data_IF_560686416970
#
_entry.id   IF_560686416970
#
_cell.length_a   1.000
_cell.length_b   1.000
_cell.length_c   1.000
_cell.angle_alpha   90.00
_cell.angle_beta   90.00
_cell.angle_gamma   90.00
#
_symmetry.space_group_name_H-M   'P 1'
#
loop_
_entity.id
_entity.type
_entity.pdbx_description
1 polymer ?
#
# COMPACT_ATOMS: atom_id res chain seq x y z
N UNK A 1 -12.15 12.76 97.33
CA UNK A 1 -11.76 11.97 95.96
C UNK A 1 -12.94 11.59 94.91
N UNK A 2 -12.65 12.17 93.93
CA UNK A 2 -13.77 12.48 92.68
C UNK A 2 -13.02 11.98 91.66
N UNK A 3 -13.70 10.39 91.44
CA UNK A 3 -12.54 9.22 90.11
C UNK A 3 -13.84 10.12 88.89
N UNK A 4 -12.78 10.58 88.06
CA UNK A 4 -13.80 10.82 86.65
C UNK A 4 -13.53 9.83 86.06
N UNK A 5 -14.55 9.23 85.75
CA UNK A 5 -14.84 8.20 84.98
C UNK A 5 -14.82 8.58 83.31
N UNK A 6 -13.37 8.79 82.36
CA UNK A 6 -13.59 8.59 80.96
C UNK A 6 -13.92 7.61 80.88
N UNK A 7 -15.68 7.82 79.91
CA UNK A 7 -16.50 6.64 79.27
C UNK A 7 -15.30 6.91 77.36
N UNK A 8 -14.79 6.17 77.80
CA UNK A 8 -13.81 5.67 76.53
C UNK A 8 -15.02 4.74 75.55
N UNK A 9 -15.22 5.35 74.36
CA UNK A 9 -16.29 5.06 73.63
C UNK A 9 -15.74 3.51 73.11
N UNK A 10 -15.81 2.20 73.60
CA UNK A 10 -15.58 1.35 72.91
C UNK A 10 -16.30 1.04 71.49
N UNK A 11 -16.38 1.33 70.44
CA UNK A 11 -16.18 1.28 69.07
C UNK A 11 -16.11 -0.25 68.84
N UNK A 12 -17.09 -0.81 68.51
CA UNK A 12 -17.33 -2.71 67.93
C UNK A 12 -16.83 -2.55 67.10
N UNK A 13 -15.78 -3.82 67.04
CA UNK A 13 -15.44 -4.36 65.56
C UNK A 13 -16.53 -3.91 64.34
N UNK A 14 -17.66 -4.27 64.83
CA UNK A 14 -19.01 -4.38 63.56
C UNK A 14 -18.87 -3.53 62.95
N UNK A 15 -18.55 -2.05 63.71
CA UNK A 15 -18.55 -0.69 63.51
C UNK A 15 -17.26 -0.79 62.42
N UNK A 16 -16.07 -0.91 62.75
CA UNK A 16 -14.67 -1.12 61.84
C UNK A 16 -14.78 -1.70 60.80
N UNK A 17 -15.97 -2.85 60.64
CA UNK A 17 -15.98 -3.73 59.60
C UNK A 17 -16.70 -3.02 58.82
N UNK A 18 -17.57 -2.47 59.22
CA UNK A 18 -19.12 -1.99 58.09
C UNK A 18 -18.22 -0.67 57.93
N UNK A 19 -16.94 0.29 57.90
CA UNK A 19 -16.63 1.27 57.96
C UNK A 19 -15.56 0.89 56.08
N UNK A 20 -14.43 -0.16 56.68
CA UNK A 20 -13.79 -0.71 56.01
C UNK A 20 -14.82 -1.16 54.34
N UNK A 21 -15.62 -2.13 55.08
CA UNK A 21 -16.88 -2.47 53.74
C UNK A 21 -17.09 -1.67 52.75
N UNK A 22 -17.60 -0.50 53.83
CA UNK A 22 -18.32 1.36 52.98
C UNK A 22 -17.04 1.51 52.21
N UNK A 23 -15.37 1.45 52.60
CA UNK A 23 -14.80 2.07 51.56
C UNK A 23 -14.46 1.04 50.64
N UNK A 24 -14.19 0.00 50.70
CA UNK A 24 -14.21 -1.52 49.45
C UNK A 24 -15.03 -1.01 48.43
N UNK A 25 -15.89 -1.04 48.86
CA UNK A 25 -17.18 0.10 47.89
C UNK A 25 -16.94 0.62 47.29
N UNK A 26 -16.11 2.04 47.60
CA UNK A 26 -16.32 3.40 47.51
C UNK A 26 -15.21 2.94 46.11
N UNK A 27 -13.88 2.52 46.30
CA UNK A 27 -12.77 1.83 45.75
C UNK A 27 -12.98 0.82 44.63
N UNK A 28 -13.97 -0.29 44.83
CA UNK A 28 -14.60 -0.68 43.51
C UNK A 28 -15.28 0.12 42.48
N UNK A 29 -16.07 0.77 42.98
CA UNK A 29 -16.75 1.94 42.02
C UNK A 29 -15.93 2.84 41.32
N UNK A 30 -15.28 3.77 41.85
CA UNK A 30 -13.96 4.25 41.69
C UNK A 30 -13.00 3.49 40.17
N UNK A 31 -12.53 2.23 40.69
CA UNK A 31 -11.74 1.82 39.76
C UNK A 31 -12.69 1.32 37.95
N UNK A 32 -13.89 1.14 38.67
CA UNK A 32 -14.78 0.69 37.36
C UNK A 32 -15.32 1.30 36.40
N UNK A 33 -15.34 2.73 37.63
CA UNK A 33 -15.65 3.89 36.58
C UNK A 33 -14.08 4.75 35.54
N UNK A 34 -13.19 4.37 36.44
CA UNK A 34 -11.81 4.79 35.89
C UNK A 34 -11.28 3.47 34.37
N UNK A 35 -11.64 2.15 34.83
CA UNK A 35 -11.69 1.28 33.90
C UNK A 35 -12.58 1.84 32.55
N UNK A 36 -13.87 1.78 32.84
CA UNK A 36 -14.92 2.24 31.82
C UNK A 36 -14.53 3.49 30.73
N UNK A 37 -13.77 4.65 31.44
CA UNK A 37 -13.29 5.88 30.92
C UNK A 37 -11.80 5.33 30.10
N UNK A 38 -11.58 4.77 30.80
CA UNK A 38 -9.83 3.92 30.08
C UNK A 38 -10.17 3.42 28.76
N UNK A 39 -11.43 2.47 28.69
CA UNK A 39 -11.31 2.03 27.36
C UNK A 39 -11.43 2.66 26.50
N UNK A 40 -12.82 3.43 27.13
CA UNK A 40 -13.40 4.21 25.65
C UNK A 40 -12.48 5.31 25.40
N UNK A 41 -11.43 5.45 25.82
CA UNK A 41 -10.25 6.53 25.67
C UNK A 41 -9.32 5.42 24.80
N UNK A 42 -9.21 4.55 25.05
CA UNK A 42 -7.87 3.84 24.36
C UNK A 42 -8.59 3.07 23.23
N UNK A 43 -10.24 3.01 22.97
CA UNK A 43 -11.15 2.22 21.52
C UNK A 43 -11.01 3.81 20.89
N UNK A 44 -11.07 4.63 21.45
CA UNK A 44 -10.98 6.06 20.58
C UNK A 44 -9.60 6.24 19.61
N UNK A 45 -8.88 6.54 20.68
CA UNK A 45 -7.67 6.68 19.97
C UNK A 45 -7.09 5.36 19.10
N UNK A 46 -7.33 4.18 19.37
CA UNK A 46 -7.15 3.16 18.45
C UNK A 46 -7.61 3.52 16.95
N UNK A 47 -9.29 3.79 17.37
CA UNK A 47 -9.88 3.94 16.10
C UNK A 47 -9.19 5.26 14.78
N UNK A 48 -8.94 6.38 16.08
CA UNK A 48 -8.54 7.91 15.06
C UNK A 48 -7.21 7.53 14.53
N UNK A 49 -6.35 6.50 15.45
CA UNK A 49 -4.71 5.81 14.69
C UNK A 49 -4.94 5.23 13.84
N UNK A 50 -5.46 4.45 13.55
CA UNK A 50 -6.18 3.25 12.64
C UNK A 50 -6.58 4.40 11.28
N UNK A 51 -7.42 4.98 11.34
CA UNK A 51 -8.05 6.03 10.50
C UNK A 51 -6.93 6.72 9.87
N UNK A 52 -6.00 7.37 10.46
CA UNK A 52 -4.65 8.31 10.07
C UNK A 52 -3.65 7.54 9.32
N UNK A 53 -3.47 6.05 9.71
CA UNK A 53 -2.74 5.09 9.09
C UNK A 53 -3.19 4.94 7.66
N UNK A 54 -4.66 4.63 7.59
CA UNK A 54 -4.83 4.01 6.15
C UNK A 54 -4.97 5.13 5.42
N UNK A 55 -4.88 6.53 6.02
CA UNK A 55 -4.97 7.68 4.99
C UNK A 55 -3.91 8.12 4.51
N UNK A 56 -2.44 8.07 5.37
CA UNK A 56 -1.05 8.22 5.64
C UNK A 56 -0.88 7.19 3.85
N UNK A 57 -1.38 6.02 4.80
CA UNK A 57 -1.28 4.67 3.82
C UNK A 57 -1.64 5.38 1.99
N UNK A 58 -2.86 5.52 1.96
CA UNK A 58 -3.65 5.97 0.75
C UNK A 58 -2.96 6.93 0.11
N UNK A 59 -2.03 7.80 0.90
CA UNK A 59 -2.03 9.12 -0.03
C UNK A 59 -0.30 9.00 -0.44
N UNK A 60 0.44 7.80 0.28
CA UNK A 60 1.45 7.49 -0.24
C UNK A 60 1.29 6.75 -1.53
N UNK A 61 0.75 5.51 -1.21
CA UNK A 61 0.53 5.19 -2.66
C UNK A 61 0.10 5.70 -3.62
N UNK A 62 -0.94 6.76 -3.62
CA UNK A 62 -1.28 7.71 -4.52
C UNK A 62 -0.06 8.32 -5.23
N UNK A 63 0.33 9.26 -4.22
CA UNK A 63 2.03 9.49 -4.29
C UNK A 63 2.79 8.29 -5.31
N UNK A 64 2.73 7.44 -4.81
CA UNK A 64 3.84 6.28 -6.32
C UNK A 64 3.15 5.99 -7.07
N UNK A 65 1.97 5.69 -7.41
CA UNK A 65 1.39 5.48 -8.23
C UNK A 65 1.25 6.79 -9.54
N UNK A 66 1.39 7.95 -9.39
CA UNK A 66 1.79 9.26 -9.81
C UNK A 66 3.39 9.04 -10.29
N UNK A 67 3.94 9.09 -9.39
CA UNK A 67 5.66 8.70 -9.54
C UNK A 67 5.93 8.15 -10.87
N UNK A 68 4.74 6.64 -10.30
CA UNK A 68 5.23 5.44 -11.59
C UNK A 68 4.49 6.20 -12.74
N UNK A 69 3.41 7.10 -12.62
CA UNK A 69 2.77 7.69 -14.41
C UNK A 69 3.83 8.82 -14.95
N UNK A 70 4.57 9.37 -13.91
CA UNK A 70 5.42 10.83 -14.68
C UNK A 70 6.39 9.98 -15.69
N UNK A 71 7.21 8.91 -14.56
CA UNK A 71 8.14 8.00 -15.20
C UNK A 71 7.92 7.86 -16.55
N UNK A 72 6.74 7.12 -16.44
CA UNK A 72 6.49 6.11 -17.69
C UNK A 72 6.01 7.48 -19.07
N UNK A 73 5.72 8.25 -18.08
CA UNK A 73 5.20 9.42 -19.23
C UNK A 73 6.98 10.39 -19.63
N UNK A 74 7.67 10.38 -18.76
CA UNK A 74 8.83 10.57 -19.52
C UNK A 74 9.50 10.22 -20.45
N UNK A 75 9.70 9.10 -19.55
CA UNK A 75 10.53 7.53 -20.49
C UNK A 75 10.00 7.48 -22.11
N UNK A 76 8.45 7.48 -21.98
CA UNK A 76 7.75 7.39 -23.43
C UNK A 76 8.06 8.27 -24.56
N UNK A 77 8.26 9.53 -23.95
CA UNK A 77 8.41 10.46 -24.80
C UNK A 77 9.93 11.53 -24.66
N UNK A 78 10.69 10.85 -24.20
CA UNK A 78 12.03 11.73 -24.17
C UNK A 78 13.02 10.91 -23.66
N UNK A 79 12.85 9.50 -23.92
CA UNK A 79 14.19 8.66 -23.80
C UNK A 79 14.29 7.78 -25.07
N UNK A 80 15.68 8.33 -25.27
CA UNK A 80 16.24 8.15 -26.66
C UNK A 80 16.89 6.46 -26.54
N UNK A 81 16.75 5.35 -26.15
CA UNK A 81 17.15 4.40 -25.78
C UNK A 81 15.52 3.45 -26.07
N UNK A 82 14.81 4.06 -25.87
CA UNK A 82 13.09 3.28 -25.83
C UNK A 82 13.17 3.34 -27.60
N UNK A 83 13.98 5.10 -28.11
CA UNK A 83 13.23 5.35 -29.25
C UNK A 83 14.23 4.84 -30.56
N UNK A 84 15.70 4.78 -30.28
CA UNK A 84 16.61 3.49 -30.78
C UNK A 84 16.28 2.34 -31.05
N UNK A 85 15.33 1.58 -30.06
CA UNK A 85 14.91 0.33 -29.43
C UNK A 85 13.79 0.19 -30.68
N UNK A 86 12.51 1.32 -30.77
CA UNK A 86 11.52 1.07 -31.65
C UNK A 86 11.87 0.82 -33.50
N UNK A 87 13.23 1.70 -33.74
CA UNK A 87 13.91 1.71 -35.05
C UNK A 87 15.67 1.17 -35.24
N UNK A 88 15.79 0.13 -34.24
CA UNK A 88 17.34 -0.44 -33.96
C UNK A 88 18.12 0.05 -35.61
N UNK A 89 19.48 0.03 -35.44
CA UNK A 89 20.15 0.06 -36.88
C UNK A 89 20.68 -1.18 -36.83
N UNK A 90 21.29 -2.18 -35.70
CA UNK A 90 21.65 -3.16 -35.81
C UNK A 90 21.22 -3.93 -34.95
N UNK A 91 21.67 -5.58 -34.15
CA UNK A 91 21.30 -5.91 -32.91
C UNK A 91 22.07 -5.93 -31.95
N UNK A 92 23.38 -5.29 -32.56
CA UNK A 92 24.25 -4.56 -30.95
C UNK A 92 23.35 -3.73 -30.89
N UNK A 93 23.16 -2.66 -31.43
CA UNK A 93 22.48 -1.29 -30.80
C UNK A 93 21.38 -1.89 -30.16
N UNK A 94 20.80 -2.94 -30.07
CA UNK A 94 19.57 -3.58 -29.54
C UNK A 94 19.84 -3.76 -28.35
N UNK A 95 20.44 -5.10 -27.80
CA UNK A 95 20.73 -5.15 -26.68
C UNK A 95 21.49 -4.11 -25.93
N UNK A 96 22.37 -3.38 -26.24
CA UNK A 96 23.18 -1.58 -25.60
C UNK A 96 21.85 -1.19 -25.10
N UNK A 97 21.15 -0.91 -26.02
CA UNK A 97 19.79 0.24 -25.84
C UNK A 97 18.61 -1.06 -24.64
N UNK A 98 18.38 -1.96 -24.59
CA UNK A 98 17.91 -2.53 -23.90
C UNK A 98 18.10 -2.86 -22.57
N UNK A 99 20.27 -3.05 -22.46
CA UNK A 99 19.96 -3.25 -21.43
C UNK A 99 20.39 -1.70 -20.49
N UNK A 100 20.99 -0.69 -21.23
CA UNK A 100 20.47 0.34 -20.53
C UNK A 100 19.39 0.97 -20.02
N UNK A 101 18.11 0.60 -21.10
CA UNK A 101 16.65 0.69 -20.18
C UNK A 101 16.18 0.19 -19.29
N UNK A 102 16.75 -1.22 -19.28
CA UNK A 102 16.15 -2.18 -17.98
C UNK A 102 16.88 -1.79 -16.52
N UNK A 103 18.57 -0.93 -16.67
CA UNK A 103 19.16 -0.40 -15.99
C UNK A 103 18.24 0.93 -15.18
N UNK A 104 18.01 1.67 -16.44
CA UNK A 104 16.73 3.00 -15.77
C UNK A 104 15.55 2.59 -15.23
N UNK A 105 14.29 0.98 -15.67
CA UNK A 105 13.46 0.58 -15.10
C UNK A 105 13.93 -0.21 -14.21
N UNK A 106 14.61 -0.69 -13.46
CA UNK A 106 15.19 -1.21 -12.29
C UNK A 106 15.65 -0.82 -11.43
N UNK A 107 16.34 0.45 -11.55
CA UNK A 107 16.60 1.64 -10.24
C UNK A 107 15.60 2.09 -10.05
N UNK A 108 14.24 2.50 -11.28
CA UNK A 108 13.41 2.90 -10.98
C UNK A 108 12.26 2.01 -9.94
N UNK A 109 12.27 1.03 -10.30
CA UNK A 109 11.24 -0.23 -9.52
C UNK A 109 11.78 0.12 -7.81
N UNK A 110 13.27 -0.51 -7.87
CA UNK A 110 14.15 -0.45 -6.58
C UNK A 110 13.76 0.62 -5.57
N UNK A 111 13.67 1.92 -6.11
CA UNK A 111 13.03 3.30 -4.73
C UNK A 111 11.25 3.18 -4.62
N UNK A 112 11.12 2.08 -5.60
CA UNK A 112 9.17 1.50 -4.80
C UNK A 112 9.41 0.76 -3.84
N UNK A 113 7.83 0.68 -3.21
CA UNK A 113 7.69 0.16 -1.86
C UNK A 113 7.22 -0.88 -2.61
N UNK A 114 6.04 -0.36 -3.65
CA UNK A 114 5.55 -1.97 -4.28
C UNK A 114 6.17 -2.32 -5.51
N UNK A 115 5.94 -3.87 -5.23
CA UNK A 115 7.13 -4.32 -6.29
C UNK A 115 6.04 -4.07 -7.81
N UNK A 116 6.30 -2.76 -8.22
CA UNK A 116 5.84 -2.86 -10.01
C UNK A 116 6.28 -3.78 -10.92
N UNK A 117 6.30 -4.26 -11.77
CA UNK A 117 6.75 -4.44 -13.17
C UNK A 117 6.25 -4.09 -14.56
N UNK A 118 7.07 -3.79 -14.79
CA UNK A 118 7.17 -3.01 -16.44
C UNK A 118 7.52 -3.92 -17.70
N UNK A 119 7.11 -3.60 -18.48
CA UNK A 119 6.57 -4.04 -19.67
C UNK A 119 6.94 -3.00 -20.83
N UNK A 120 7.35 -3.62 -22.05
CA UNK A 120 7.30 -2.37 -23.46
C UNK A 120 7.13 -3.55 -24.23
N UNK A 121 6.09 -2.25 -25.67
CA UNK A 121 6.31 -3.29 -26.35
C UNK A 121 6.44 -1.93 -28.19
N UNK A 122 7.24 -2.58 -29.15
CA UNK A 122 7.69 -1.55 -30.03
C UNK A 122 6.62 -2.06 -31.23
N UNK A 123 5.78 -0.89 -32.21
CA UNK A 123 5.18 -1.67 -32.83
C UNK A 123 5.99 -1.79 -34.36
N UNK A 124 7.29 -0.92 -34.42
CA UNK A 124 7.64 -0.92 -35.72
C UNK A 124 8.64 -2.45 -35.86
N UNK A 125 9.15 -2.91 -34.82
CA UNK A 125 9.48 -4.42 -34.72
C UNK A 125 8.49 -4.70 -33.57
N UNK A 126 7.91 -5.96 -33.80
CA UNK A 126 6.92 -6.35 -32.64
C UNK A 126 7.48 -6.93 -31.51
N UNK A 127 8.26 -6.41 -30.64
CA UNK A 127 8.51 -7.10 -29.18
C UNK A 127 7.69 -6.90 -28.38
N UNK A 128 7.86 -7.87 -27.66
CA UNK A 128 7.26 -7.62 -26.06
C UNK A 128 7.97 -8.14 -25.29
N UNK A 129 8.52 -7.19 -24.11
CA UNK A 129 9.55 -7.70 -23.30
C UNK A 129 9.47 -6.62 -21.84
N UNK A 130 10.37 -7.58 -21.07
CA UNK A 130 10.16 -7.46 -19.55
C UNK A 130 11.21 -6.17 -19.66
N UNK A 131 10.70 -4.64 -19.06
CA UNK A 131 11.99 -3.41 -18.51
C UNK A 131 12.61 -3.78 -17.61
N UNK A 132 11.71 -4.73 -16.27
CA UNK A 132 12.05 -4.51 -14.85
C UNK A 132 12.13 -6.38 -14.07
N UNK A 133 12.61 -6.25 -12.99
CA UNK A 133 12.23 -7.81 -12.68
C UNK A 133 10.81 -8.23 -12.63
N UNK A 134 10.45 -9.46 -13.02
CA UNK A 134 9.26 -9.76 -13.08
C UNK A 134 8.68 -10.25 -11.73
N UNK A 135 7.60 -9.59 -11.51
CA UNK A 135 7.01 -9.75 -9.71
C UNK A 135 5.75 -10.22 -10.13
N UNK A 136 5.38 -11.38 -11.36
CA UNK A 136 4.23 -11.96 -11.26
C UNK A 136 4.66 -13.28 -11.95
N UNK A 137 3.79 -14.27 -11.59
CA UNK A 137 3.81 -15.89 -11.99
C UNK A 137 4.03 -16.24 -13.28
N UNK A 138 4.40 -16.90 -14.12
CA UNK A 138 4.75 -17.21 -15.43
C UNK A 138 3.53 -17.22 -15.92
N UNK A 139 2.30 -18.09 -15.37
CA UNK A 139 1.01 -18.07 -16.33
C UNK A 139 0.19 -16.82 -15.90
N UNK A 140 0.48 -15.99 -15.19
CA UNK A 140 -0.25 -14.50 -15.23
C UNK A 140 0.50 -13.77 -16.42
N UNK A 141 1.64 -14.02 -16.55
CA UNK A 141 2.25 -13.25 -17.83
C UNK A 141 2.32 -13.58 -18.82
N UNK A 142 1.45 -14.95 -19.03
CA UNK A 142 1.07 -15.48 -20.37
C UNK A 142 -0.28 -14.72 -20.88
N UNK A 143 -0.85 -14.71 -20.10
CA UNK A 143 -2.27 -14.30 -19.64
C UNK A 143 -2.13 -12.67 -20.86
N UNK A 144 -1.38 -11.97 -19.73
CA UNK A 144 -1.21 -11.11 -19.77
C UNK A 144 -0.58 -10.15 -21.23
N UNK A 145 -0.12 -11.07 -21.57
CA UNK A 145 0.74 -11.17 -22.78
C UNK A 145 -0.63 -10.94 -23.82
N UNK A 146 -1.33 -12.13 -24.13
CA UNK A 146 -2.30 -11.93 -24.31
C UNK A 146 -3.78 -11.41 -24.42
N UNK A 147 -3.76 -10.95 -23.21
CA UNK A 147 -4.37 -9.80 -23.04
C UNK A 147 -4.42 -8.13 -23.43
N UNK A 148 -3.00 -8.16 -23.44
CA UNK A 148 -2.32 -6.83 -24.28
C UNK A 148 -2.56 -7.05 -25.95
N UNK A 149 -2.62 -8.22 -26.19
CA UNK A 149 -2.48 -8.11 -27.47
C UNK A 149 -4.13 -7.82 -28.29
N UNK A 150 -5.15 -8.25 -27.26
CA UNK A 150 -6.67 -8.15 -27.70
C UNK A 150 -7.26 -7.14 -27.15
N UNK A 151 -5.97 -6.02 -26.73
CA UNK A 151 -5.89 -4.45 -26.17
C UNK A 151 -6.18 -3.59 -27.17
N UNK A 152 -7.15 -3.26 -27.79
CA UNK A 152 -7.95 -2.68 -28.84
C UNK A 152 -6.60 -0.99 -28.41
N UNK A 153 -5.50 -0.07 -29.31
CA UNK A 153 -4.77 0.36 -29.05
C UNK A 153 -5.43 1.80 -29.09
N UNK A 154 -6.53 2.10 -29.77
CA UNK A 154 -6.99 3.49 -30.20
C UNK A 154 -8.01 4.17 -29.85
N UNK A 155 -8.37 3.80 -28.37
CA UNK A 155 -9.19 4.61 -27.44
C UNK A 155 -8.38 5.75 -26.28
N UNK A 156 -8.67 7.09 -26.63
CA UNK A 156 -7.55 8.20 -26.24
C UNK A 156 -8.14 8.47 -24.62
N UNK A 157 -9.52 8.27 -23.89
CA UNK A 157 -9.32 8.92 -22.67
C UNK A 157 -9.61 8.15 -21.47
N UNK A 158 -10.14 6.65 -21.52
CA UNK A 158 -10.56 6.17 -20.13
C UNK A 158 -8.80 4.94 -19.78
N UNK A 159 -8.18 5.60 -20.80
CA UNK A 159 -6.41 4.55 -20.83
C UNK A 159 -5.83 5.45 -19.73
N UNK A 160 -5.79 6.65 -19.69
CA UNK A 160 -4.70 7.20 -18.84
C UNK A 160 -5.21 7.13 -17.35
N UNK A 161 -5.91 6.40 -17.15
CA UNK A 161 -6.46 5.65 -15.93
C UNK A 161 -5.68 4.27 -15.29
N UNK A 162 -5.44 4.02 -13.85
CA UNK A 162 -4.89 2.31 -13.79
C UNK A 162 -6.17 2.19 -13.66
N UNK A 163 -6.09 1.00 -14.48
CA UNK A 163 -7.32 0.00 -14.41
C UNK A 163 -6.89 -1.15 -13.62
N UNK A 164 -7.91 -2.08 -12.92
CA UNK A 164 -8.47 -3.20 -12.72
C UNK A 164 -8.73 -4.52 -13.85
N UNK A 165 -7.65 -5.45 -13.54
CA UNK A 165 -7.42 -6.33 -14.30
C UNK A 165 -7.04 -7.75 -13.23
N UNK A 166 -8.02 -8.86 -13.49
CA UNK A 166 -8.18 -10.38 -13.00
C UNK A 166 -7.20 -10.94 -13.86
N UNK A 167 -6.55 -12.14 -13.40
CA UNK A 167 -5.87 -12.97 -14.06
C UNK A 167 -5.22 -13.99 -13.61
N UNK A 168 -5.73 -15.26 -13.73
CA UNK A 168 -5.75 -16.51 -13.06
C UNK A 168 -6.39 -16.32 -11.78
N UNK A 169 -7.03 -15.71 -11.29
CA UNK A 169 -8.16 -15.34 -10.09
C UNK A 169 -6.97 -14.37 -8.99
N UNK A 170 -5.67 -13.86 -9.69
CA UNK A 170 -4.83 -12.84 -9.18
C UNK A 170 -5.34 -11.56 -9.49
N UNK A 171 -5.95 -10.24 -8.66
CA UNK A 171 -6.20 -8.57 -9.01
C UNK A 171 -4.96 -7.71 -9.26
N UNK A 172 -5.20 -7.56 -10.37
CA UNK A 172 -3.73 -6.35 -10.16
C UNK A 172 -4.34 -4.86 -11.16
N UNK A 173 -4.03 -3.98 -10.74
CA UNK A 173 -3.66 -2.84 -11.38
C UNK A 173 -2.98 -2.25 -12.38
N UNK A 174 -3.23 -2.57 -13.81
CA UNK A 174 -2.88 -2.12 -14.87
C UNK A 174 -2.38 -1.03 -15.65
N UNK A 175 -1.38 -0.13 -15.70
CA UNK A 175 -1.05 1.26 -16.56
C UNK A 175 -0.80 0.81 -18.01
N UNK A 176 -1.14 1.83 -19.00
CA UNK A 176 -1.18 1.47 -20.36
C UNK A 176 -0.68 2.44 -21.00
N UNK A 177 0.92 2.95 -21.54
CA UNK A 177 0.71 4.32 -22.01
C UNK A 177 1.47 4.08 -23.59
N UNK A 178 0.28 4.77 -24.50
CA UNK A 178 1.14 4.72 -25.88
C UNK A 178 1.48 5.90 -26.28
N UNK A 179 2.77 5.88 -27.23
CA UNK A 179 3.05 7.26 -28.01
C UNK A 179 3.96 6.29 -29.28
N UNK A 180 3.51 7.34 -30.26
CA UNK A 180 4.39 7.25 -31.46
C UNK A 180 4.85 5.58 -31.99
N UNK A 181 3.80 4.69 -31.81
CA UNK A 181 4.90 3.43 -31.70
C UNK A 181 4.98 2.84 -30.98
N UNK A 182 5.12 3.42 -29.60
CA UNK A 182 5.80 2.67 -28.18
C UNK A 182 4.67 2.72 -27.22
N UNK A 183 4.95 1.51 -26.52
CA UNK A 183 3.86 1.42 -25.51
C UNK A 183 4.76 1.16 -24.11
N UNK A 184 4.53 1.53 -22.69
CA UNK A 184 4.47 1.15 -21.78
C UNK A 184 4.05 0.76 -21.18
N UNK A 185 3.94 -0.30 -20.31
CA UNK A 185 3.08 -1.49 -19.62
C UNK A 185 3.51 -1.57 -17.83
N UNK A 186 2.68 -0.81 -16.91
CA UNK A 186 3.28 -1.13 -15.83
C UNK A 186 1.78 -1.74 -15.09
N UNK A 187 2.43 -3.00 -14.24
CA UNK A 187 1.58 -4.30 -13.48
C UNK A 187 2.19 -4.20 -12.08
N UNK A 188 0.78 -3.93 -11.32
CA UNK A 188 0.99 -4.02 -9.71
C UNK A 188 -0.03 -5.00 -8.93
N UNK A 189 0.06 -5.93 -7.99
CA UNK A 189 -0.80 -6.89 -7.58
C UNK A 189 -1.42 -6.01 -6.58
N UNK A 190 -3.01 -6.17 -6.67
CA UNK A 190 -3.83 -5.65 -5.34
C UNK A 190 -3.09 -6.05 -4.18
N UNK A 191 -2.72 -7.42 -4.06
CA UNK A 191 -2.45 -8.11 -2.91
C UNK A 191 -1.21 -7.26 -2.33
N UNK A 192 -0.45 -7.04 -2.70
CA UNK A 192 0.96 -6.38 -2.47
C UNK A 192 0.46 -4.92 -2.16
N UNK A 193 -0.20 -4.07 -2.88
CA UNK A 193 -0.97 -2.60 -2.12
C UNK A 193 -1.89 -3.25 -1.10
N UNK A 194 -2.20 -4.23 -0.28
CA UNK A 194 -3.73 -4.26 0.37
C UNK A 194 -2.34 -5.06 1.73
N UNK A 195 -1.14 -5.22 1.30
CA UNK A 195 -0.40 -6.37 2.39
C UNK A 195 0.11 -5.14 3.66
N UNK A 196 0.24 -4.01 3.52
CA UNK A 196 0.77 -2.97 4.58
C UNK A 196 -0.73 -2.53 5.39
N UNK A 197 -1.72 -2.68 4.64
CA UNK A 197 -2.67 -3.06 5.16
C UNK A 197 -3.98 -3.57 6.18
N UNK A 198 -2.91 -4.78 5.59
CA UNK A 198 -3.19 -6.00 6.84
C UNK A 198 -2.84 -6.50 7.75
N UNK A 199 -1.40 -5.30 8.24
CA UNK A 199 -0.53 -5.71 9.33
C UNK A 199 -1.17 -4.61 10.12
N UNK A 200 -2.36 -4.07 10.28
CA UNK A 200 -2.77 -2.60 10.77
C UNK A 200 -3.92 -3.51 11.74
#
# INVERSE_FOLDING_TARGET
MKAIHRSTRDHSIQFFSRLLFLLLVVNTLINLLIGGISRNFIKHQNMLHLEDSIHIYADSLNTELHSVERFMYSTISHNDYLTELNTPLDFTDFHENLKKLRIDFTEFQYQMDSPITFFIETRDIPHFFNASSLQLPYLDYVQLKDHLKTYDKETDKARQKWQRISLNQHDYLLKSLHYKGKAIYAIISTQDILKPLQKL
#
